data_IF_255930359151
#
_entry.id   IF_255930359151
#
_cell.length_a   1.000
_cell.length_b   1.000
_cell.length_c   1.000
_cell.angle_alpha   90.00
_cell.angle_beta   90.00
_cell.angle_gamma   90.00
#
_symmetry.space_group_name_H-M   'P 1'
#
loop_
_entity.id
_entity.type
_entity.pdbx_description
1 polymer ?
#
# COMPACT_ATOMS: atom_id res chain seq x y z
N UNK A 1 -29.92 11.96 -9.27
CA UNK A 1 -30.53 11.93 -8.03
C UNK A 1 -29.21 11.49 -6.71
N UNK A 2 -28.05 11.70 -7.18
CA UNK A 2 -26.76 11.44 -6.22
C UNK A 2 -26.56 13.10 -5.78
N UNK A 3 -27.03 14.20 -6.88
CA UNK A 3 -26.75 15.67 -6.16
C UNK A 3 -27.55 16.33 -4.97
N UNK A 4 -28.50 15.36 -4.47
CA UNK A 4 -29.27 16.09 -3.34
C UNK A 4 -29.00 15.53 -2.40
N UNK A 5 -28.02 14.48 -2.47
CA UNK A 5 -27.11 14.28 -0.67
C UNK A 5 -25.91 14.45 -0.29
N UNK A 6 -25.25 15.42 -1.53
CA UNK A 6 -24.25 16.07 -1.37
C UNK A 6 -24.70 17.83 -0.43
N UNK A 7 -25.91 18.08 -0.52
CA UNK A 7 -26.37 19.36 -0.09
C UNK A 7 -26.55 18.88 1.44
N UNK A 8 -26.73 17.79 2.09
CA UNK A 8 -26.81 17.71 3.22
C UNK A 8 -25.42 17.91 4.08
N UNK A 9 -25.98 19.10 5.13
CA UNK A 9 -24.81 19.27 6.07
C UNK A 9 -23.68 18.37 6.44
N UNK A 10 -24.37 17.74 6.62
CA UNK A 10 -23.51 16.15 7.18
C UNK A 10 -22.49 15.51 6.43
N UNK A 11 -22.96 15.59 5.21
CA UNK A 11 -22.22 15.23 4.34
C UNK A 11 -20.95 15.80 3.79
N UNK A 12 -21.81 17.39 3.50
CA UNK A 12 -20.42 18.21 3.71
C UNK A 12 -19.22 18.33 4.82
N UNK A 13 -19.72 18.13 5.98
CA UNK A 13 -19.38 18.02 6.75
C UNK A 13 -18.20 16.66 6.97
N UNK A 14 -18.60 15.45 6.40
CA UNK A 14 -17.61 14.24 6.25
C UNK A 14 -16.66 14.53 5.60
N UNK A 15 -16.92 15.26 4.00
CA UNK A 15 -16.17 15.30 3.16
C UNK A 15 -15.02 16.47 3.55
N UNK A 16 -15.11 17.78 3.97
CA UNK A 16 -13.59 18.07 5.05
C UNK A 16 -12.95 17.24 5.73
N UNK A 17 -13.41 16.18 6.38
CA UNK A 17 -12.93 15.33 7.10
C UNK A 17 -11.86 14.15 6.46
N UNK A 18 -12.90 13.84 5.29
CA UNK A 18 -12.10 13.21 4.10
C UNK A 18 -10.54 13.61 4.11
N UNK A 19 -11.02 14.90 3.49
CA UNK A 19 -9.75 15.93 2.44
C UNK A 19 -8.75 16.06 3.49
N UNK A 20 -8.95 16.42 4.65
CA UNK A 20 -7.88 16.17 5.88
C UNK A 20 -7.07 15.04 5.99
N UNK A 21 -8.09 13.92 5.95
CA UNK A 21 -7.09 12.62 5.91
C UNK A 21 -5.90 12.52 4.70
N UNK A 22 -7.10 12.49 3.76
CA UNK A 22 -6.13 12.40 2.23
C UNK A 22 -4.94 13.19 2.67
N UNK A 23 -4.57 14.02 3.27
CA UNK A 23 -3.37 15.19 3.13
C UNK A 23 -2.44 14.11 3.69
N UNK A 24 -2.73 13.99 4.97
CA UNK A 24 -1.59 12.77 5.97
C UNK A 24 -2.00 11.38 5.20
N UNK A 25 -2.89 11.04 4.56
CA UNK A 25 -2.22 9.68 3.56
C UNK A 25 -1.65 9.73 2.50
N UNK A 26 -1.33 10.91 1.59
CA UNK A 26 -0.35 11.45 0.48
C UNK A 26 0.87 11.27 0.84
N UNK A 27 1.56 11.20 2.40
CA UNK A 27 2.80 11.36 2.52
C UNK A 27 2.86 9.31 2.75
N UNK A 28 2.36 9.10 3.42
CA UNK A 28 2.59 7.61 3.28
C UNK A 28 2.06 6.95 1.98
N UNK A 29 1.15 6.94 1.19
CA UNK A 29 1.65 7.06 0.06
C UNK A 29 2.67 7.15 -1.05
N UNK A 30 3.07 8.43 -0.34
CA UNK A 30 4.53 8.30 -1.39
C UNK A 30 5.86 7.44 -0.71
N UNK A 31 5.61 7.09 0.44
CA UNK A 31 6.68 6.16 1.12
C UNK A 31 6.30 4.82 0.61
N UNK A 32 5.12 4.62 0.28
CA UNK A 32 4.42 3.43 0.65
C UNK A 32 5.04 2.76 -1.26
N UNK A 33 5.19 3.62 -2.16
CA UNK A 33 5.45 3.38 -3.66
C UNK A 33 6.61 3.68 -3.62
N UNK A 34 7.24 4.57 -3.47
CA UNK A 34 9.15 4.50 -3.13
C UNK A 34 9.76 3.63 -2.18
N UNK A 35 9.03 2.47 -1.40
CA UNK A 35 8.94 1.54 -0.90
C UNK A 35 9.14 0.28 -1.82
N UNK A 36 8.22 0.15 -3.11
CA UNK A 36 7.87 -0.57 -3.55
C UNK A 36 8.65 -0.62 -4.93
N UNK A 37 9.13 0.81 -5.38
CA UNK A 37 9.93 0.82 -6.34
C UNK A 37 11.26 0.62 -6.14
N UNK A 38 11.79 0.57 -5.05
CA UNK A 38 12.83 0.38 -4.57
C UNK A 38 13.37 -1.62 -4.37
N UNK A 39 12.51 -2.22 -3.70
CA UNK A 39 12.12 -3.22 -4.30
C UNK A 39 12.22 -3.97 -5.64
N UNK A 40 11.23 -3.23 -6.32
CA UNK A 40 11.25 -3.69 -7.41
C UNK A 40 12.47 -3.47 -8.54
N UNK A 41 13.28 -2.57 -8.12
CA UNK A 41 14.97 -2.44 -8.44
C UNK A 41 15.77 -3.40 -7.50
N UNK A 42 15.29 -3.73 -6.36
CA UNK A 42 16.36 -4.97 -6.30
C UNK A 42 16.07 -6.12 -7.11
N UNK A 43 14.74 -6.25 -6.93
CA UNK A 43 14.08 -8.01 -7.31
C UNK A 43 15.01 -7.86 -8.93
N UNK A 44 14.90 -6.61 -10.22
CA UNK A 44 15.34 -6.63 -10.98
C UNK A 44 16.81 -6.88 -11.37
N UNK A 45 17.15 -6.13 -10.03
CA UNK A 45 18.82 -6.67 -10.53
C UNK A 45 19.58 -8.13 -9.83
N UNK A 46 18.64 -8.73 -9.22
CA UNK A 46 19.31 -9.60 -8.73
C UNK A 46 18.51 -10.98 -9.17
N UNK A 47 17.73 -10.88 -10.51
CA UNK A 47 17.00 -11.51 -10.80
C UNK A 47 17.39 -11.58 -13.02
N UNK A 48 17.44 -10.11 -13.01
CA UNK A 48 17.91 -9.92 -14.61
C UNK A 48 19.01 -10.83 -15.04
N UNK A 49 20.20 -11.56 -14.40
CA UNK A 49 21.06 -12.50 -15.06
C UNK A 49 20.74 -13.34 -14.76
N UNK A 50 19.70 -14.42 -14.09
CA UNK A 50 19.14 -15.91 -13.44
C UNK A 50 18.38 -16.07 -14.60
N UNK A 51 19.12 -17.22 -15.76
CA UNK A 51 18.59 -18.08 -16.78
C UNK A 51 18.60 -19.11 -16.03
N UNK A 52 16.90 -19.66 -16.32
CA UNK A 52 16.16 -20.74 -15.74
C UNK A 52 14.94 -20.86 -16.20
N UNK A 53 14.41 -22.38 -16.70
CA UNK A 53 12.73 -22.63 -16.53
C UNK A 53 12.54 -23.67 -15.18
N UNK A 54 11.70 -23.30 -14.68
CA UNK A 54 11.36 -24.62 -13.36
C UNK A 54 9.74 -24.32 -13.97
N UNK A 55 9.83 -25.26 -13.70
CA UNK A 55 8.44 -26.02 -13.83
C UNK A 55 7.09 -25.28 -15.18
N UNK A 56 8.31 -25.07 -16.25
CA UNK A 56 7.84 -24.48 -17.92
C UNK A 56 8.03 -22.91 -17.84
N UNK A 57 7.76 -22.43 -16.36
CA UNK A 57 8.29 -21.01 -16.50
C UNK A 57 9.27 -20.81 -15.94
N UNK A 58 9.83 -19.74 -16.61
CA UNK A 58 10.43 -18.35 -16.78
C UNK A 58 10.84 -17.98 -15.23
N UNK A 59 11.71 -18.51 -14.74
CA UNK A 59 12.43 -17.63 -13.29
C UNK A 59 11.96 -16.36 -12.87
N UNK A 60 12.45 -15.54 -14.05
CA UNK A 60 11.79 -14.37 -14.42
C UNK A 60 10.83 -13.83 -14.99
N UNK A 61 9.69 -15.07 -14.80
CA UNK A 61 8.51 -13.93 -15.47
C UNK A 61 8.34 -13.02 -14.37
N UNK A 62 8.27 -11.89 -14.85
CA UNK A 62 7.37 -10.66 -14.58
C UNK A 62 8.67 -9.61 -13.84
N UNK A 63 9.85 -10.27 -14.05
CA UNK A 63 10.85 -9.73 -13.54
C UNK A 63 12.26 -9.06 -14.83
N UNK A 64 11.78 -9.61 -15.76
CA UNK A 64 12.90 -9.15 -17.07
C UNK A 64 13.36 -7.48 -17.18
N UNK A 65 11.74 -7.31 -17.02
CA UNK A 65 11.95 -5.85 -17.43
C UNK A 65 11.43 -4.83 -15.91
N UNK A 66 12.13 -3.57 -16.20
CA UNK A 66 12.06 -2.77 -14.72
C UNK A 66 10.54 -2.39 -14.85
N UNK A 67 9.66 -2.28 -15.81
CA UNK A 67 8.21 -1.75 -16.18
C UNK A 67 7.31 -2.80 -15.62
N UNK A 68 8.15 -4.25 -16.25
CA UNK A 68 7.13 -5.43 -15.54
C UNK A 68 7.34 -5.96 -14.30
N UNK A 69 8.81 -5.98 -13.66
CA UNK A 69 9.38 -5.63 -12.54
C UNK A 69 7.80 -5.13 -11.00
N UNK A 70 8.01 -3.66 -11.91
CA UNK A 70 7.36 -3.41 -10.89
C UNK A 70 6.15 -3.38 -10.70
N UNK A 71 5.19 -3.73 -11.75
CA UNK A 71 3.83 -4.34 -11.60
C UNK A 71 3.88 -5.46 -11.08
N UNK A 72 4.64 -6.46 -11.23
CA UNK A 72 4.57 -7.91 -10.70
C UNK A 72 4.99 -7.39 -9.04
N UNK A 73 5.80 -6.63 -8.47
CA UNK A 73 6.05 -6.56 -7.27
C UNK A 73 4.86 -5.60 -6.50
N UNK A 74 4.61 -4.78 -7.19
CA UNK A 74 2.99 -3.93 -7.11
C UNK A 74 2.01 -5.52 -6.56
N UNK A 75 1.55 -5.75 -7.74
CA UNK A 75 0.24 -7.08 -7.30
C UNK A 75 0.79 -7.86 -6.36
N UNK A 76 1.92 -8.45 -6.27
CA UNK A 76 2.96 -9.30 -5.25
C UNK A 76 2.52 -8.22 -3.65
N UNK A 77 2.88 -7.33 -3.97
CA UNK A 77 2.66 -5.76 -2.33
C UNK A 77 0.83 -6.21 -1.96
N UNK A 78 0.16 -6.62 -2.74
CA UNK A 78 -1.26 -6.57 -2.71
C UNK A 78 -1.72 -7.89 -2.07
N UNK A 79 -0.68 -9.03 -2.01
CA UNK A 79 -0.88 -10.07 -1.69
C UNK A 79 -1.42 -11.10 -3.02
N UNK A 80 -1.57 -10.46 -4.22
CA UNK A 80 -2.11 -11.19 -5.26
C UNK A 80 -0.93 -11.82 -6.06
N UNK A 81 -1.17 -12.84 -6.69
CA UNK A 81 -0.29 -13.64 -7.30
C UNK A 81 0.92 -13.78 -6.67
N UNK A 82 1.69 -13.72 -5.38
CA UNK A 82 2.64 -13.65 -4.63
C UNK A 82 3.42 -14.69 -4.72
N UNK A 83 2.58 -16.23 -4.26
CA UNK A 83 2.77 -17.32 -4.16
C UNK A 83 3.61 -18.02 -5.75
N UNK A 84 3.20 -16.85 -6.99
CA UNK A 84 3.48 -17.32 -8.30
C UNK A 84 5.18 -16.78 -9.06
N UNK A 85 4.71 -15.80 -7.95
CA UNK A 85 6.07 -14.83 -8.40
C UNK A 85 7.24 -15.67 -7.33
N UNK A 86 6.49 -15.87 -5.69
CA UNK A 86 7.75 -16.02 -4.67
C UNK A 86 8.37 -17.93 -4.94
N UNK A 87 7.00 -18.53 -5.30
CA UNK A 87 7.76 -19.96 -5.94
C UNK A 87 8.86 -20.45 -7.00
N UNK A 88 8.80 -19.69 -8.04
CA UNK A 88 10.02 -19.62 -8.94
C UNK A 88 11.31 -19.23 -8.20
N UNK A 89 11.79 -18.39 -7.87
CA UNK A 89 12.39 -17.32 -7.25
C UNK A 89 12.94 -17.96 -6.11
N UNK A 90 12.26 -18.79 -5.38
CA UNK A 90 12.63 -19.42 -4.12
C UNK A 90 13.45 -21.08 -4.47
N UNK A 91 12.87 -21.28 -5.55
CA UNK A 91 13.94 -22.90 -6.00
C UNK A 91 14.56 -22.50 -6.48
N UNK A 92 15.16 -21.38 -7.18
CA UNK A 92 16.65 -21.23 -7.62
C UNK A 92 17.58 -20.87 -6.62
N UNK A 93 17.18 -19.42 -6.16
CA UNK A 93 17.81 -18.89 -4.50
C UNK A 93 17.45 -19.26 -3.53
N UNK A 94 17.68 -19.77 -2.53
CA UNK A 94 16.90 -20.04 -1.37
C UNK A 94 17.03 -18.77 -0.30
N UNK A 95 18.28 -17.73 -0.99
CA UNK A 95 18.06 -16.84 -0.23
C UNK A 95 16.83 -15.33 -0.37
N UNK A 96 16.51 -15.92 -1.60
CA UNK A 96 15.01 -14.86 -2.34
C UNK A 96 14.54 -14.71 -1.04
N UNK A 97 14.30 -15.63 -0.73
CA UNK A 97 13.31 -15.80 0.27
C UNK A 97 13.26 -15.21 1.29
N UNK A 98 14.91 -14.64 1.80
CA UNK A 98 14.73 -13.51 2.60
C UNK A 98 14.27 -12.42 2.27
N UNK A 99 14.55 -12.03 0.88
CA UNK A 99 14.17 -10.40 0.51
C UNK A 99 12.77 -10.41 0.55
N UNK A 100 12.00 -11.76 0.05
CA UNK A 100 10.60 -11.61 -0.35
C UNK A 100 9.75 -11.32 1.17
N UNK A 101 10.14 -12.14 1.90
CA UNK A 101 9.73 -12.05 3.74
C UNK A 101 10.05 -10.27 4.06
N UNK A 102 11.18 -9.92 3.92
CA UNK A 102 11.35 -8.50 4.06
C UNK A 102 10.60 -7.45 3.78
N UNK A 103 10.15 -7.78 2.33
CA UNK A 103 9.76 -7.19 1.32
C UNK A 103 7.70 -6.87 1.96
N UNK A 104 7.12 -8.37 2.60
CA UNK A 104 6.32 -8.39 3.06
C UNK A 104 5.84 -7.89 4.62
N UNK A 105 7.12 -7.89 5.17
CA UNK A 105 7.22 -7.37 6.86
C UNK A 105 6.81 -5.77 6.53
N UNK A 106 7.86 -5.42 5.26
CA UNK A 106 7.63 -3.88 5.64
C UNK A 106 6.18 -3.60 4.82
N UNK A 107 5.87 -3.97 4.05
CA UNK A 107 4.55 -3.84 2.97
C UNK A 107 3.13 -4.02 4.03
N UNK A 108 3.11 -5.72 3.97
CA UNK A 108 1.96 -6.06 4.35
C UNK A 108 1.94 -5.26 6.39
N UNK A 109 3.15 -5.58 6.94
CA UNK A 109 3.12 -5.59 8.11
C UNK A 109 2.95 -4.12 8.59
N UNK A 110 4.28 -3.27 8.31
CA UNK A 110 4.40 -1.95 8.60
C UNK A 110 3.66 -0.91 7.78
N UNK A 111 3.53 -0.66 6.68
CA UNK A 111 2.82 0.29 5.67
C UNK A 111 1.04 0.04 6.00
N UNK A 112 0.76 -0.99 5.91
CA UNK A 112 -0.53 -1.29 6.04
C UNK A 112 -1.09 -1.01 7.34
N UNK A 113 -0.26 -0.83 8.19
CA UNK A 113 -0.50 -0.87 10.04
C UNK A 113 -0.86 0.60 10.05
N UNK A 114 0.57 1.45 9.50
CA UNK A 114 0.80 2.86 9.85
C UNK A 114 -0.87 3.46 9.15
N UNK A 115 -0.95 2.99 7.66
CA UNK A 115 -1.56 3.83 7.39
C UNK A 115 -3.46 3.38 7.83
N UNK A 116 -3.60 2.33 8.47
CA UNK A 116 -4.75 2.20 9.18
C UNK A 116 -4.60 3.43 10.39
N UNK A 117 -3.40 3.35 11.49
CA UNK A 117 -2.98 4.31 12.91
C UNK A 117 -3.23 5.43 12.22
N UNK A 118 -3.05 5.88 10.94
CA UNK A 118 -3.17 7.47 10.64
C UNK A 118 -4.77 7.26 10.33
N UNK A 119 -5.52 6.47 9.83
CA UNK A 119 -6.75 7.21 9.49
C UNK A 119 -7.72 6.69 10.74
N UNK A 120 -7.43 5.81 12.16
CA UNK A 120 -8.11 5.80 12.94
C UNK A 120 -7.24 6.98 14.02
N UNK A 121 -5.97 7.82 13.63
CA UNK A 121 -5.64 9.21 14.02
C UNK A 121 -6.45 10.09 13.96
N UNK A 122 -7.03 10.14 12.90
CA UNK A 122 -7.58 11.20 11.89
C UNK A 122 -9.29 11.48 12.01
N UNK A 123 -9.58 10.14 12.51
CA UNK A 123 -10.94 9.82 12.99
C UNK A 123 -11.06 10.24 14.70
N UNK A 124 -10.24 9.74 15.05
CA UNK A 124 -10.39 10.08 16.71
C UNK A 124 -10.13 12.09 16.86
N UNK A 125 -9.25 12.48 16.07
CA UNK A 125 -9.24 13.95 16.14
C UNK A 125 -10.62 14.87 15.47
N UNK A 126 -10.72 14.26 14.64
CA UNK A 126 -12.42 14.45 14.14
C UNK A 126 -13.74 14.49 14.74
N UNK A 127 -13.68 13.08 15.98
CA UNK A 127 -14.93 13.06 16.78
C UNK A 127 -14.66 14.37 18.05
N UNK A 128 -12.95 14.80 18.24
CA UNK A 128 -13.10 15.56 19.54
C UNK A 128 -13.18 17.32 18.88
N UNK A 129 -12.92 17.34 17.49
CA UNK A 129 -13.42 18.60 16.91
C UNK A 129 -14.77 18.43 16.96
N UNK A 130 -15.90 17.73 16.93
CA UNK A 130 -17.06 17.73 16.72
C UNK A 130 -18.08 17.77 18.04
N UNK A 131 -16.77 17.07 19.00
CA UNK A 131 -17.56 17.19 20.52
C UNK A 131 -17.25 18.62 21.14
N UNK A 132 -16.85 19.05 20.71
CA UNK A 132 -16.42 20.68 20.82
C UNK A 132 -17.35 21.40 20.65
N UNK A 133 -17.33 21.33 19.28
CA UNK A 133 -18.45 22.71 18.37
C UNK A 133 -19.69 22.04 18.65
N UNK A 134 -20.08 21.04 19.24
CA UNK A 134 -21.71 20.25 19.86
C UNK A 134 -21.76 21.55 21.77
N UNK A 135 -20.68 21.30 21.97
CA UNK A 135 -20.54 21.58 23.46
C UNK A 135 -20.41 23.36 23.49
N UNK A 136 -20.03 23.30 22.41
CA UNK A 136 -19.80 25.63 22.26
C UNK A 136 -21.34 26.28 21.66
N UNK A 137 -21.81 25.26 21.22
CA UNK A 137 -23.57 25.57 20.27
C UNK A 137 -24.41 25.34 21.62
N UNK A 138 -24.36 24.46 22.60
CA UNK A 138 -25.16 24.61 23.65
C UNK A 138 -24.76 25.71 24.94
N UNK A 139 -24.17 26.39 24.63
CA UNK A 139 -23.52 27.28 25.47
C UNK A 139 -24.01 28.81 25.08
N UNK A 140 -24.50 29.22 24.16
CA UNK A 140 -24.99 30.14 23.34
C UNK A 140 -26.79 29.62 23.41
#
# INVERSE_FOLDING_TARGET
RTGYLILLPEVRRLLVCVYTVIGEIVFIAIFYISTIVFFAWIAVTLFKDTDGTIFGKEVNEGLDTFSRGLNTVFIAGSTEEFLDCFLPTYTVYRQSGLVWLTFLVVVQLLLLNLVLDTIVAAYMRHQEETEESDATSKVK
#
